data_IF_216712934155
#
_entry.id   IF_216712934155
#
_cell.length_a   1.000
_cell.length_b   1.000
_cell.length_c   1.000
_cell.angle_alpha   90.00
_cell.angle_beta   90.00
_cell.angle_gamma   90.00
#
_symmetry.space_group_name_H-M   'P 1'
#
loop_
_entity.id
_entity.type
_entity.pdbx_description
1 polymer ?
#
# COMPACT_ATOMS: atom_id res chain seq x y z
N UNK A 1 9.63 14.98 7.99
CA UNK A 1 10.66 13.49 8.00
C UNK A 1 9.56 12.40 7.98
N UNK A 2 8.92 12.16 9.65
CA UNK A 2 8.20 10.97 10.04
C UNK A 2 6.52 10.57 8.91
N UNK A 3 6.01 11.95 8.31
CA UNK A 3 4.66 11.67 7.60
C UNK A 3 5.23 11.03 6.70
N UNK A 4 6.35 11.25 5.34
CA UNK A 4 6.85 10.90 4.48
C UNK A 4 6.65 9.29 4.91
N UNK A 5 7.39 9.26 5.60
CA UNK A 5 8.53 8.10 6.20
C UNK A 5 6.70 6.91 6.51
N UNK A 6 6.12 7.12 6.90
CA UNK A 6 4.80 6.64 6.96
C UNK A 6 3.94 6.40 6.02
N UNK A 7 3.44 7.48 5.27
CA UNK A 7 3.36 7.19 3.79
C UNK A 7 3.87 5.95 2.63
N UNK A 8 5.48 6.08 3.17
CA UNK A 8 6.14 5.11 2.16
C UNK A 8 5.69 3.34 2.75
N UNK A 9 5.66 3.20 4.25
CA UNK A 9 5.22 2.30 4.86
C UNK A 9 3.52 1.72 4.03
N UNK A 10 2.68 2.63 4.66
CA UNK A 10 1.79 2.39 3.94
C UNK A 10 1.15 1.97 2.54
N UNK A 11 1.95 2.74 1.64
CA UNK A 11 2.25 2.15 0.43
C UNK A 11 2.61 0.81 0.02
N UNK A 12 3.73 0.53 0.82
CA UNK A 12 4.06 -0.52 1.01
C UNK A 12 3.35 -1.95 1.09
N UNK A 13 2.43 -1.46 2.50
CA UNK A 13 1.49 -2.16 3.05
C UNK A 13 0.45 -2.41 2.10
N UNK A 14 0.08 -1.51 1.59
CA UNK A 14 -1.38 -1.70 0.47
C UNK A 14 -1.13 -2.39 -0.78
N UNK A 15 -0.40 -2.27 -1.54
CA UNK A 15 0.64 -3.20 -2.46
C UNK A 15 0.59 -4.85 -2.04
N UNK A 16 1.35 -5.38 -0.50
CA UNK A 16 0.76 -6.31 -0.06
C UNK A 16 -0.13 -7.01 0.14
N UNK A 17 -1.55 -6.30 0.58
CA UNK A 17 -2.58 -6.61 0.57
C UNK A 17 -3.29 -6.95 -0.69
N UNK A 18 -3.36 -6.03 -1.50
CA UNK A 18 -3.93 -6.16 -3.08
C UNK A 18 -2.73 -7.67 -3.75
N UNK A 19 -1.90 -8.28 -3.76
CA UNK A 19 -1.18 -8.93 -3.75
C UNK A 19 -1.67 -10.49 -3.05
N UNK A 20 -2.67 -10.20 -2.34
CA UNK A 20 -3.81 -10.83 -1.47
C UNK A 20 -2.91 -11.27 -0.02
N UNK A 21 -1.97 -10.37 0.31
CA UNK A 21 -1.23 -11.41 1.96
C UNK A 21 -2.55 -11.04 2.33
N UNK A 22 -2.52 -11.68 4.14
CA UNK A 22 -2.65 -11.27 4.95
C UNK A 22 -2.42 -10.53 5.96
N UNK A 23 -3.79 -9.17 6.39
CA UNK A 23 -3.11 -7.89 7.35
C UNK A 23 -2.18 -8.75 8.34
N UNK A 24 -2.09 -9.63 9.12
CA UNK A 24 -1.33 -9.91 10.19
C UNK A 24 0.04 -10.47 9.43
N UNK A 25 0.45 -11.44 7.75
CA UNK A 25 1.26 -11.33 7.71
C UNK A 25 1.81 -10.13 7.26
N UNK A 26 1.26 -9.07 6.56
CA UNK A 26 1.73 -7.23 6.25
C UNK A 26 2.43 -6.90 7.27
N UNK A 27 1.60 -7.25 8.21
CA UNK A 27 1.91 -6.24 9.36
C UNK A 27 3.33 -6.75 9.75
N UNK A 28 4.10 -8.35 10.15
CA UNK A 28 4.70 -9.11 10.61
C UNK A 28 6.02 -8.73 9.75
N UNK A 29 5.81 -8.50 8.50
CA UNK A 29 6.76 -8.58 7.02
C UNK A 29 7.26 -7.27 7.12
N UNK A 30 6.32 -5.94 7.51
CA UNK A 30 6.53 -4.48 6.82
C UNK A 30 7.07 -3.75 8.24
N UNK A 31 7.32 -5.02 9.58
CA UNK A 31 7.72 -4.29 10.84
C UNK A 31 6.71 -3.66 11.61
N UNK A 32 5.08 -3.60 11.52
CA UNK A 32 4.22 -3.41 12.35
C UNK A 32 4.38 -4.47 13.57
N UNK A 33 3.70 -3.41 15.07
CA UNK A 33 3.77 -4.42 15.59
C UNK A 33 2.50 -5.87 15.76
N UNK A 34 2.02 -4.81 15.82
CA UNK A 34 0.73 -6.29 15.00
C UNK A 34 -0.14 -6.02 14.15
N UNK A 35 -1.37 -6.33 13.46
CA UNK A 35 -2.48 -5.83 12.86
C UNK A 35 -3.22 -5.17 13.26
N UNK A 36 -3.67 -4.37 14.54
CA UNK A 36 -4.29 -3.86 14.83
C UNK A 36 -3.22 -2.26 14.49
N UNK A 37 -1.95 -2.18 14.54
CA UNK A 37 -1.33 -1.01 13.88
C UNK A 37 -1.36 -0.94 13.11
N UNK A 38 -1.28 -1.89 11.96
CA UNK A 38 -1.35 -1.88 10.63
C UNK A 38 -3.14 -1.47 10.23
N UNK A 39 -3.68 -1.52 10.97
CA UNK A 39 -5.27 -1.09 10.55
C UNK A 39 -5.08 0.22 10.71
N UNK A 40 -4.77 0.55 12.08
CA UNK A 40 -4.82 2.24 12.58
C UNK A 40 -3.89 2.96 11.32
N UNK A 41 -2.78 2.79 10.71
CA UNK A 41 -2.19 3.53 9.94
C UNK A 41 -3.39 3.58 8.68
N UNK A 42 -3.43 1.95 7.97
CA UNK A 42 -3.97 1.92 6.75
C UNK A 42 -5.43 3.24 6.61
N UNK A 43 -6.38 3.37 8.22
CA UNK A 43 -7.31 3.88 8.38
C UNK A 43 -6.73 5.51 8.77
N UNK A 44 -5.68 5.66 8.62
CA UNK A 44 -5.07 7.31 9.13
C UNK A 44 -5.28 8.17 7.63
N UNK A 45 -4.66 7.10 6.27
CA UNK A 45 -3.93 7.25 5.52
C UNK A 45 -5.34 6.88 4.02
N UNK A 46 -5.90 6.15 4.31
CA UNK A 46 -6.85 5.76 3.16
C UNK A 46 -8.66 5.76 3.70
N UNK A 47 -8.98 6.01 5.01
CA UNK A 47 -10.51 6.00 5.62
C UNK A 47 -10.52 5.00 4.92
N UNK A 48 -9.83 3.58 4.88
CA UNK A 48 -10.85 1.99 4.88
C UNK A 48 -10.11 0.88 5.42
N UNK A 49 -10.35 0.25 5.56
CA UNK A 49 -9.74 -1.05 6.22
C UNK A 49 -8.63 -2.02 5.75
N UNK A 50 -8.03 -2.48 5.79
CA UNK A 50 -6.94 -3.55 5.10
C UNK A 50 -7.79 -4.20 3.85
N UNK A 51 -9.09 -5.08 4.43
CA UNK A 51 -9.72 -5.64 3.53
C UNK A 51 -10.36 -5.05 2.57
N UNK A 52 -10.82 -3.76 2.33
CA UNK A 52 -11.49 -2.66 1.56
C UNK A 52 -10.03 -2.34 0.75
N UNK A 53 -8.47 -1.76 1.43
CA UNK A 53 -7.49 -1.24 0.61
C UNK A 53 -6.87 -2.93 -0.19
N UNK A 54 -7.22 -3.81 0.04
CA UNK A 54 -6.91 -4.88 -0.86
C UNK A 54 -7.46 -5.06 -2.48
N UNK A 55 -8.85 -4.50 -2.40
CA UNK A 55 -9.31 -4.70 -3.74
C UNK A 55 -9.90 -3.08 -3.99
N UNK A 56 -9.03 -2.04 -3.48
CA UNK A 56 -9.35 -0.66 -3.45
C UNK A 56 -9.14 -0.19 -5.66
N UNK A 57 -9.94 0.19 -6.41
CA UNK A 57 -9.72 0.54 -7.39
C UNK A 57 -8.56 0.92 -7.87
N UNK A 58 -7.87 2.26 -7.25
CA UNK A 58 -7.28 3.51 -6.87
C UNK A 58 -5.65 2.93 -6.88
N UNK A 59 -5.71 1.72 -6.33
CA UNK A 59 -4.29 0.91 -6.30
C UNK A 59 -4.13 0.09 -7.64
N UNK A 60 -5.18 -0.29 -8.24
CA UNK A 60 -5.22 -0.45 -9.19
C UNK A 60 -4.55 0.91 -10.72
N UNK A 61 -4.75 1.55 -10.65
CA UNK A 61 -4.88 2.80 -11.01
C UNK A 61 -3.12 3.35 -11.53
N UNK A 62 -2.42 2.80 -10.34
CA UNK A 62 -1.13 3.23 -10.58
C UNK A 62 -0.24 2.84 -11.78
N UNK A 63 -0.80 1.65 -12.06
CA UNK A 63 0.18 1.05 -13.11
C UNK A 63 -0.44 1.98 -14.34
N UNK A 64 -1.02 2.58 -14.20
CA UNK A 64 -1.16 3.51 -15.73
C UNK A 64 -1.39 4.89 -15.24
N UNK A 65 -1.37 5.46 -14.11
CA UNK A 65 -1.09 6.36 -13.65
C UNK A 65 0.51 6.90 -13.54
N UNK A 66 1.68 6.12 -13.57
CA UNK A 66 3.19 6.58 -13.79
C UNK A 66 3.71 5.20 -14.57
N UNK A 67 2.71 4.45 -16.29
CA UNK A 67 3.34 3.89 -17.12
C UNK A 67 4.70 4.56 -17.54
N UNK A 68 5.68 3.77 -17.39
CA UNK A 68 6.86 4.91 -18.24
C UNK A 68 6.37 5.24 -19.83
N UNK A 69 6.51 6.57 -19.89
CA UNK A 69 5.91 7.21 -21.16
C UNK A 69 7.08 6.40 -21.45
N UNK A 70 6.42 6.23 -23.39
CA UNK A 70 6.80 5.47 -24.41
C UNK A 70 7.90 5.84 -25.24
N UNK A 71 8.62 7.05 -24.70
CA UNK A 71 9.85 7.57 -24.95
C UNK A 71 10.76 7.38 -24.34
N UNK A 72 10.76 6.92 -22.71
CA UNK A 72 11.74 6.10 -22.40
C UNK A 72 12.19 4.43 -22.74
N UNK A 73 11.02 4.12 -23.78
CA UNK A 73 11.35 2.58 -23.80
C UNK A 73 12.05 2.32 -25.26
N UNK A 74 12.43 3.37 -25.56
CA UNK A 74 13.61 3.23 -27.12
C UNK A 74 14.73 3.40 -26.50
N UNK A 75 15.51 2.16 -26.28
CA UNK A 75 17.32 2.74 -26.88
C UNK A 75 18.08 0.81 -26.82
#
# INVERSE_FOLDING_TARGET
PKRAAQLVRFDHAAHRLAAGHSAARVAAEIGYVDQSHLHRDVMAFAGATPTAVAVAPWLAVDDVAWAAPEYLSES
#
